data_IF_299113981455
#
_entry.id   IF_299113981455
#
_cell.length_a   1.000
_cell.length_b   1.000
_cell.length_c   1.000
_cell.angle_alpha   90.00
_cell.angle_beta   90.00
_cell.angle_gamma   90.00
#
_symmetry.space_group_name_H-M   'P 1'
#
loop_
_entity.id
_entity.type
_entity.pdbx_description
1 polymer ?
#
# COMPACT_ATOMS: atom_id res chain seq x y z
N UNK A 1 -11.85 -9.51 18.82
CA UNK A 1 -11.71 -9.87 17.17
C UNK A 1 -11.13 -8.81 16.72
N UNK A 2 -10.46 -8.91 15.67
CA UNK A 2 -10.02 -8.21 14.34
C UNK A 2 -10.67 -7.17 14.21
N UNK A 3 -10.73 -5.52 13.36
CA UNK A 3 -11.30 -4.85 13.00
C UNK A 3 -12.01 -5.24 11.91
N UNK A 4 -11.74 -6.79 11.19
CA UNK A 4 -12.38 -7.33 9.83
C UNK A 4 -14.01 -7.78 10.24
N UNK A 5 -14.31 -8.27 12.19
CA UNK A 5 -15.27 -8.57 12.29
C UNK A 5 -16.35 -7.33 12.08
N UNK A 6 -16.21 -6.33 11.92
CA UNK A 6 -16.93 -4.91 12.08
C UNK A 6 -17.61 -5.10 10.40
N UNK A 7 -16.58 -5.18 9.71
CA UNK A 7 -16.97 -5.43 8.49
C UNK A 7 -18.01 -6.06 7.94
N UNK A 8 -17.75 -7.76 8.64
CA UNK A 8 -18.64 -8.84 8.84
C UNK A 8 -20.11 -8.45 8.90
N UNK A 9 -20.08 -7.37 10.25
CA UNK A 9 -21.49 -7.33 11.01
C UNK A 9 -22.47 -6.47 9.74
N UNK A 10 -21.10 -5.28 9.21
CA UNK A 10 -22.00 -4.51 8.08
C UNK A 10 -22.86 -5.28 6.82
N UNK A 11 -22.07 -6.18 6.25
CA UNK A 11 -22.78 -7.09 5.81
C UNK A 11 -23.92 -8.55 5.66
N UNK A 12 -24.30 -8.40 7.09
CA UNK A 12 -25.24 -9.28 7.94
C UNK A 12 -24.49 -10.73 7.62
N UNK A 13 -23.34 -10.84 7.79
CA UNK A 13 -22.64 -11.66 8.35
C UNK A 13 -23.11 -13.55 7.39
N UNK A 14 -22.64 -13.65 6.08
CA UNK A 14 -23.08 -14.87 5.46
C UNK A 14 -21.84 -15.59 5.42
N UNK A 15 -20.44 -14.49 5.70
CA UNK A 15 -19.15 -14.63 5.72
C UNK A 15 -18.79 -15.45 7.31
N UNK A 16 -18.75 -16.25 8.01
CA UNK A 16 -17.44 -17.17 8.33
C UNK A 16 -16.18 -16.11 8.86
N UNK A 17 -15.79 -15.30 10.18
CA UNK A 17 -15.07 -15.57 10.21
C UNK A 17 -14.20 -15.90 10.88
N UNK A 18 -12.96 -16.05 10.59
CA UNK A 18 -11.44 -16.93 11.32
C UNK A 18 -10.59 -15.93 11.46
N UNK A 19 -9.60 -16.06 12.76
CA UNK A 19 -8.62 -15.31 13.01
C UNK A 19 -7.40 -16.68 13.58
N UNK A 20 -6.52 -15.82 13.06
CA UNK A 20 -4.78 -17.11 13.15
C UNK A 20 -4.38 -16.07 14.06
N UNK A 21 -3.80 -17.21 15.12
CA UNK A 21 -3.33 -16.37 16.34
C UNK A 21 -1.81 -16.44 15.66
N UNK A 22 -0.98 -15.53 15.99
CA UNK A 22 0.53 -15.59 15.34
C UNK A 22 1.55 -16.12 15.78
N UNK A 23 1.00 -16.41 17.10
CA UNK A 23 2.85 -17.57 17.68
C UNK A 23 2.27 -19.14 17.38
N UNK A 24 0.76 -18.95 17.83
CA UNK A 24 0.94 -20.25 18.08
C UNK A 24 -0.21 -21.24 17.24
N UNK A 25 -0.21 -20.38 16.30
CA UNK A 25 -0.90 -20.72 15.13
C UNK A 25 -2.53 -21.45 15.35
N UNK A 26 -3.29 -20.56 16.36
CA UNK A 26 -4.09 -21.41 16.97
C UNK A 26 -5.42 -20.59 15.94
N UNK A 27 -6.28 -21.06 15.38
CA UNK A 27 -7.43 -20.79 14.78
C UNK A 27 -8.66 -20.76 15.70
N UNK A 28 -8.83 -19.11 15.52
CA UNK A 28 -10.61 -18.79 16.26
C UNK A 28 -11.35 -18.14 15.11
N UNK A 29 -12.62 -19.30 16.01
CA UNK A 29 -14.03 -18.71 14.63
C UNK A 29 -14.97 -18.08 15.62
N UNK A 30 -16.14 -17.51 14.80
CA UNK A 30 -17.02 -16.70 15.10
C UNK A 30 -18.21 -17.67 16.09
N UNK A 31 -18.00 -18.61 15.70
CA UNK A 31 -19.05 -19.70 15.82
C UNK A 31 -18.63 -20.23 17.57
N UNK A 32 -17.14 -20.73 17.57
CA UNK A 32 -16.95 -21.08 18.76
C UNK A 32 -15.93 -20.35 19.84
N UNK A 33 -16.20 -20.73 21.00
CA UNK A 33 -15.22 -19.63 21.66
C UNK A 33 -13.89 -20.14 22.52
N UNK A 34 -13.61 -21.88 21.88
CA UNK A 34 -11.86 -22.43 21.86
C UNK A 34 -11.40 -22.15 20.56
N UNK A 35 -10.43 -22.22 20.71
CA UNK A 35 -9.74 -22.16 19.68
C UNK A 35 -9.55 -23.19 18.66
N UNK A 36 -9.29 -23.66 17.70
CA UNK A 36 -9.28 -24.84 16.98
C UNK A 36 -7.80 -24.96 16.62
N UNK A 37 -6.99 -25.85 16.99
CA UNK A 37 -5.95 -26.47 16.78
C UNK A 37 -5.68 -27.53 15.97
N UNK A 38 -5.08 -27.13 14.66
CA UNK A 38 -4.87 -28.02 13.22
C UNK A 38 -3.38 -28.89 13.72
N UNK A 39 -3.70 -30.01 13.20
CA UNK A 39 -1.95 -30.94 13.21
C UNK A 39 -0.99 -30.04 12.25
N UNK A 40 -0.18 -29.89 13.15
CA UNK A 40 1.21 -29.26 12.58
C UNK A 40 1.49 -30.02 10.92
N UNK A 41 2.03 -29.05 10.02
CA UNK A 41 2.00 -29.61 8.39
C UNK A 41 0.77 -30.47 7.80
N UNK A 42 -0.37 -30.40 8.44
CA UNK A 42 -1.41 -30.40 7.53
C UNK A 42 -1.87 -30.01 6.45
N UNK A 43 -2.60 -30.11 5.26
CA UNK A 43 -3.23 -29.34 4.25
C UNK A 43 -3.96 -28.18 4.95
N UNK A 44 -4.82 -28.19 5.86
CA UNK A 44 -5.12 -26.89 6.73
C UNK A 44 -4.39 -26.17 6.77
N UNK A 45 -3.86 -26.51 7.88
CA UNK A 45 -2.79 -25.57 8.54
C UNK A 45 -2.02 -25.13 7.18
N UNK A 46 -1.27 -25.20 7.08
CA UNK A 46 -0.61 -25.25 5.46
C UNK A 46 -1.41 -23.67 4.77
N UNK A 47 -2.64 -24.65 3.98
CA UNK A 47 -3.45 -23.37 3.49
C UNK A 47 -3.87 -21.91 4.29
N UNK A 48 -3.83 -22.02 5.80
CA UNK A 48 -3.88 -21.26 6.43
C UNK A 48 -3.12 -20.26 6.49
N UNK A 49 -2.10 -21.05 6.66
CA UNK A 49 -0.77 -20.37 6.91
C UNK A 49 -0.45 -19.30 5.68
N UNK A 50 -0.52 -20.42 4.25
CA UNK A 50 -0.07 -19.33 3.12
C UNK A 50 -1.42 -18.03 2.56
N UNK A 51 -2.38 -18.45 2.83
CA UNK A 51 -3.33 -17.08 2.64
C UNK A 51 -3.16 -16.14 3.98
N UNK A 52 -2.73 -16.07 5.40
CA UNK A 52 -2.21 -15.07 6.07
C UNK A 52 -0.86 -14.59 5.45
N UNK A 53 -0.28 -14.99 5.11
CA UNK A 53 1.10 -14.23 4.86
C UNK A 53 0.96 -14.08 3.22
N UNK A 54 -0.02 -14.48 2.41
CA UNK A 54 -0.15 -13.85 1.20
C UNK A 54 -0.96 -12.28 1.37
N UNK A 55 -1.61 -11.86 2.76
CA UNK A 55 -2.93 -11.24 2.75
C UNK A 55 -1.63 -9.96 3.50
N UNK A 56 -1.23 -10.79 4.58
CA UNK A 56 -0.30 -10.03 4.78
C UNK A 56 1.05 -9.09 3.95
N UNK A 57 1.64 -10.25 2.92
CA UNK A 57 2.34 -9.28 2.20
C UNK A 57 1.31 -8.05 1.05
N UNK A 58 0.18 -8.45 0.72
CA UNK A 58 -0.53 -7.44 -0.06
C UNK A 58 -0.71 -6.18 0.88
N UNK A 59 -0.78 -6.10 1.70
CA UNK A 59 -1.03 -5.43 2.98
C UNK A 59 0.27 -4.42 3.19
N UNK A 60 1.16 -5.19 3.13
CA UNK A 60 2.51 -4.21 3.51
C UNK A 60 2.87 -3.14 2.40
N UNK A 61 2.70 -4.60 0.44
CA UNK A 61 2.95 -3.89 -0.43
C UNK A 61 1.81 -2.66 -1.06
N UNK A 62 0.55 -2.73 -0.08
CA UNK A 62 -0.18 -1.64 -0.16
C UNK A 62 0.21 -0.48 0.48
N UNK A 63 0.62 -0.58 1.53
CA UNK A 63 1.00 0.72 2.82
C UNK A 63 2.13 1.07 1.60
N UNK A 64 3.51 0.25 1.81
CA UNK A 64 3.81 0.93 0.98
C UNK A 64 4.23 1.83 -0.14
N UNK A 65 2.90 1.64 -0.86
CA UNK A 65 2.86 2.41 -1.72
C UNK A 65 1.99 3.61 -1.73
N UNK A 66 1.77 3.29 -0.85
CA UNK A 66 0.77 4.43 -0.20
C UNK A 66 1.37 5.52 0.52
N UNK A 67 2.43 5.42 1.25
CA UNK A 67 2.94 6.03 1.99
C UNK A 67 4.00 6.68 1.22
N UNK A 68 4.69 6.10 0.03
CA UNK A 68 5.20 6.77 -1.38
C UNK A 68 4.78 7.76 -1.99
N UNK A 69 3.64 7.48 -2.31
CA UNK A 69 3.00 8.42 -2.86
C UNK A 69 2.71 9.69 -2.23
N UNK A 70 2.73 9.56 -0.88
CA UNK A 70 1.91 10.50 0.33
C UNK A 70 3.36 11.35 0.36
N UNK A 71 4.24 10.21 0.34
CA UNK A 71 5.74 11.11 0.81
C UNK A 71 6.14 12.07 -0.67
N UNK A 72 6.26 12.00 -1.73
CA UNK A 72 6.13 12.34 -3.40
C UNK A 72 5.29 13.39 -2.99
N UNK A 73 4.25 13.50 -2.70
CA UNK A 73 3.23 14.76 -2.87
C UNK A 73 3.33 15.46 -1.88
N UNK A 74 4.05 15.51 -0.72
CA UNK A 74 4.17 16.66 0.10
C UNK A 74 5.84 16.76 -0.46
N UNK A 75 6.60 16.46 -0.77
CA UNK A 75 7.70 16.71 -1.64
C UNK A 75 7.34 17.57 -2.69
N UNK A 76 6.80 17.17 -3.57
CA UNK A 76 6.46 18.31 -4.84
C UNK A 76 5.58 19.70 -4.73
N UNK A 77 4.62 19.47 -3.07
CA UNK A 77 3.59 20.45 -2.50
C UNK A 77 4.95 21.80 -2.70
N UNK A 78 6.34 21.65 -2.32
CA UNK A 78 7.33 22.62 -2.01
C UNK A 78 8.15 23.31 -2.61
N UNK A 79 7.68 22.35 -4.52
CA UNK A 79 8.25 23.27 -5.79
C UNK A 79 7.46 24.67 -5.95
N UNK A 80 7.89 25.22 -6.23
CA UNK A 80 7.14 26.21 -7.04
C UNK A 80 7.05 25.85 -8.47
N UNK A 81 5.63 26.53 -8.79
CA UNK A 81 5.46 26.03 -10.14
C UNK A 81 4.57 24.82 -10.26
N UNK A 82 4.87 23.76 -9.40
CA UNK A 82 3.87 22.70 -9.19
C UNK A 82 2.47 22.92 -9.12
N UNK A 83 1.62 22.84 -9.61
CA UNK A 83 0.17 22.80 -8.51
C UNK A 83 -0.45 21.67 -8.97
N UNK A 84 -1.71 21.15 -7.64
CA UNK A 84 -2.36 20.11 -7.73
C UNK A 84 -2.20 19.30 -9.41
N UNK A 85 -2.79 20.18 -10.77
CA UNK A 85 -3.07 19.15 -11.73
C UNK A 85 -1.43 18.29 -11.85
N UNK A 86 -0.30 19.36 -12.18
CA UNK A 86 0.75 18.74 -11.90
C UNK A 86 1.48 17.75 -11.09
N UNK A 87 1.28 17.93 -9.97
CA UNK A 87 1.58 16.98 -9.15
C UNK A 87 1.05 15.93 -9.39
N UNK A 88 -1.00 15.35 -9.48
CA UNK A 88 -1.14 14.42 -10.32
C UNK A 88 -0.63 14.02 -11.58
N UNK A 89 0.08 14.66 -12.33
CA UNK A 89 0.48 13.76 -13.52
C UNK A 89 1.44 13.25 -13.05
N UNK A 90 2.63 13.98 -12.15
CA UNK A 90 3.82 13.27 -12.13
C UNK A 90 3.73 12.06 -11.03
N UNK A 91 2.95 11.63 -9.92
CA UNK A 91 2.48 11.00 -9.04
C UNK A 91 2.21 9.71 -9.97
N UNK A 92 1.20 10.10 -11.06
CA UNK A 92 0.88 8.80 -12.12
C UNK A 92 2.32 8.49 -12.70
N UNK A 93 3.05 8.84 -13.03
CA UNK A 93 3.99 8.94 -13.11
C UNK A 93 5.14 8.28 -12.96
N UNK A 94 6.10 8.69 -11.80
CA UNK A 94 6.64 8.42 -10.84
C UNK A 94 6.07 8.04 -9.51
N UNK A 95 6.65 7.27 -8.98
CA UNK A 95 6.08 6.11 -7.47
C UNK A 95 7.02 6.63 -6.69
N UNK A 96 7.55 6.83 -6.59
CA UNK A 96 8.67 7.79 -5.22
C UNK A 96 9.57 8.66 -5.75
N UNK A 97 10.34 8.77 -4.40
CA UNK A 97 11.21 9.73 -4.62
C UNK A 97 12.43 9.59 -5.20
N UNK A 98 12.92 8.28 -5.63
CA UNK A 98 13.54 8.20 -6.17
C UNK A 98 13.69 7.62 -7.16
N UNK A 99 12.47 7.65 -8.22
CA UNK A 99 12.31 7.92 -9.82
C UNK A 99 12.29 8.68 -10.07
N UNK A 100 11.63 9.75 -9.08
CA UNK A 100 11.75 11.46 -9.47
C UNK A 100 12.74 11.97 -9.86
N UNK A 101 13.54 11.90 -9.22
CA UNK A 101 15.25 12.52 -8.47
C UNK A 101 16.41 12.05 -9.43
N UNK A 102 15.84 10.59 -10.24
CA UNK A 102 16.64 9.82 -10.91
C UNK A 102 16.34 10.38 -12.49
N UNK A 103 15.14 10.98 -12.60
CA UNK A 103 14.39 11.13 -13.73
C UNK A 103 15.43 12.41 -14.26
N UNK A 104 15.65 12.40 -15.94
CA UNK A 104 16.23 13.81 -16.53
C UNK A 104 15.17 15.12 -16.67
N UNK A 105 15.98 16.10 -17.10
CA UNK A 105 14.88 17.01 -17.23
C UNK A 105 13.47 16.91 -18.46
N UNK A 106 14.44 16.25 -19.44
CA UNK A 106 13.54 15.57 -20.35
C UNK A 106 12.60 14.32 -20.28
N UNK A 107 13.09 14.37 -19.70
CA UNK A 107 11.77 12.65 -18.96
C UNK A 107 10.64 13.17 -18.20
N UNK A 108 10.96 14.56 -16.85
CA UNK A 108 9.95 15.44 -16.21
C UNK A 108 8.93 15.92 -17.90
N UNK A 109 9.71 16.71 -18.53
CA UNK A 109 8.93 17.65 -19.31
C UNK A 109 8.32 16.65 -20.23
N UNK A 110 8.50 15.34 -20.15
CA UNK A 110 7.30 14.46 -21.01
C UNK A 110 6.07 13.97 -20.07
N UNK A 111 6.32 14.65 -19.12
CA UNK A 111 4.86 14.42 -18.46
C UNK A 111 3.84 15.67 -18.70
N UNK A 112 2.62 14.96 -18.96
CA UNK A 112 1.50 15.55 -19.64
C UNK A 112 1.17 17.10 -18.43
N UNK A 113 1.24 18.49 -18.88
CA UNK A 113 0.81 19.16 -18.68
C UNK A 113 2.25 20.14 -18.00
N UNK A 114 3.65 19.62 -17.91
CA UNK A 114 4.85 20.30 -17.54
C UNK A 114 5.03 20.78 -18.49
N UNK A 115 5.55 22.23 -18.20
CA UNK A 115 6.54 23.12 -19.12
C UNK A 115 8.21 22.48 -18.93
N UNK A 116 8.84 23.30 -19.62
CA UNK A 116 10.14 22.59 -19.86
C UNK A 116 11.15 23.61 -18.25
N UNK A 117 10.03 24.53 -18.18
CA UNK A 117 10.42 25.41 -16.69
C UNK A 117 9.97 24.82 -15.38
N UNK A 118 8.73 24.14 -15.37
CA UNK A 118 8.58 23.60 -14.58
C UNK A 118 9.28 22.36 -14.13
N UNK A 119 9.23 21.42 -15.41
CA UNK A 119 10.85 20.24 -15.13
C UNK A 119 11.87 20.76 -14.61
N UNK A 120 12.05 21.78 -15.07
CA UNK A 120 13.48 22.13 -14.33
C UNK A 120 13.80 22.25 -13.23
N UNK A 121 12.82 23.47 -12.51
CA UNK A 121 12.51 23.20 -11.27
C UNK A 121 12.28 22.03 -10.45
N UNK A 122 11.62 20.95 -10.55
CA UNK A 122 11.60 19.51 -10.14
C UNK A 122 12.85 19.10 -10.28
N UNK A 123 13.53 19.01 -11.63
CA UNK A 123 15.44 18.46 -11.53
C UNK A 123 16.11 19.62 -10.27
N UNK A 124 15.98 20.47 -10.13
CA UNK A 124 16.28 21.04 -9.53
C UNK A 124 16.03 20.44 -8.08
N UNK A 125 15.23 20.64 -7.24
CA UNK A 125 15.10 20.86 -6.41
C UNK A 125 15.61 19.47 -5.90
N UNK A 126 15.19 18.29 -6.58
CA UNK A 126 15.84 16.48 -6.81
C UNK A 126 17.18 16.56 -6.47
N UNK A 127 17.69 17.58 -7.36
CA UNK A 127 19.48 17.13 -7.00
C UNK A 127 20.37 18.74 -7.02
N UNK A 128 19.78 19.07 -5.72
CA UNK A 128 20.79 19.91 -4.70
C UNK A 128 21.55 19.68 -4.25
#
# INVERSE_FOLDING_TARGET
LSPSSAASDVYKRQVELISLAKREELVYTTRDNEPIRLPPNSHAHNLLINIRDEAHRFAITYFRRLHNKNALRSELDKIDGIGEKRQTELLKRFKNIESISSASVDELAATKGLSRSAAQNVFDYFNK
#
